data_IF_968222402824
#
_entry.id   IF_968222402824
#
_cell.length_a   1.000
_cell.length_b   1.000
_cell.length_c   1.000
_cell.angle_alpha   90.00
_cell.angle_beta   90.00
_cell.angle_gamma   90.00
#
_symmetry.space_group_name_H-M   'P 1'
#
loop_
_entity.id
_entity.type
_entity.pdbx_description
1 polymer ?
#
# COMPACT_ATOMS: atom_id res chain seq x y z
N UNK A 1 -12.97 57.84 9.22
CA UNK A 1 -12.57 56.61 9.30
C UNK A 1 -13.42 55.53 9.10
N UNK A 2 -13.24 54.64 8.21
CA UNK A 2 -14.03 53.29 8.08
C UNK A 2 -13.23 52.33 8.52
N UNK A 3 -13.83 51.78 8.98
CA UNK A 3 -12.54 50.38 9.33
C UNK A 3 -12.74 49.42 8.42
N UNK A 4 -11.46 49.21 7.95
CA UNK A 4 -11.02 47.73 6.98
C UNK A 4 -11.15 46.63 7.84
N UNK A 5 -11.93 45.83 7.80
CA UNK A 5 -11.70 44.53 8.26
C UNK A 5 -11.50 43.61 7.50
N UNK A 6 -10.04 43.18 7.71
CA UNK A 6 -9.50 42.23 6.52
C UNK A 6 -9.81 40.67 7.45
N UNK A 7 -11.43 40.48 6.02
CA UNK A 7 -11.41 39.03 6.04
C UNK A 7 -10.51 38.02 5.95
N UNK A 8 -9.89 37.61 6.86
CA UNK A 8 -8.83 36.45 6.96
C UNK A 8 -9.84 34.99 5.99
N UNK A 9 -9.14 34.54 4.76
CA UNK A 9 -9.83 33.28 4.41
C UNK A 9 -9.58 32.15 5.44
N UNK A 10 -10.94 31.48 5.68
CA UNK A 10 -10.89 30.44 6.65
C UNK A 10 -10.51 29.36 6.14
N UNK A 11 -9.27 28.62 7.02
CA UNK A 11 -8.42 27.48 6.66
C UNK A 11 -9.57 26.23 6.33
N UNK A 12 -9.27 26.46 5.04
CA UNK A 12 -9.58 24.66 4.12
C UNK A 12 -9.38 23.78 5.15
N UNK A 13 -10.71 23.11 6.22
CA UNK A 13 -10.01 22.13 7.26
C UNK A 13 -9.60 20.76 6.07
N UNK A 14 -8.36 20.30 6.36
CA UNK A 14 -7.74 19.24 5.88
C UNK A 14 -8.61 18.16 6.25
N UNK A 15 -9.68 17.61 5.58
CA UNK A 15 -10.43 16.36 5.67
C UNK A 15 -9.37 15.37 5.61
N UNK A 16 -8.67 14.65 6.94
CA UNK A 16 -7.91 13.54 7.04
C UNK A 16 -8.48 12.21 5.71
N UNK A 17 -7.55 12.01 5.27
CA UNK A 17 -7.54 10.39 4.28
C UNK A 17 -8.91 9.50 4.63
N UNK A 18 -9.03 9.52 5.48
CA UNK A 18 -9.96 8.64 6.84
C UNK A 18 -11.49 8.91 6.46
N UNK A 19 -11.91 10.31 5.86
CA UNK A 19 -13.43 10.56 6.26
C UNK A 19 -13.37 10.10 4.95
N UNK A 20 -13.17 9.52 3.69
CA UNK A 20 -13.43 9.38 2.56
C UNK A 20 -13.79 7.88 2.21
N UNK A 21 -13.46 7.20 3.21
CA UNK A 21 -12.99 5.25 2.98
C UNK A 21 -14.81 4.88 3.34
N UNK A 22 -15.32 4.34 2.64
CA UNK A 22 -16.69 3.66 2.65
C UNK A 22 -16.35 2.56 3.86
N UNK A 23 -17.85 2.53 4.77
CA UNK A 23 -17.64 1.39 5.76
C UNK A 23 -18.69 0.59 5.21
N UNK A 24 -19.66 0.59 4.48
CA UNK A 24 -20.13 -0.50 3.69
C UNK A 24 -18.86 -1.67 2.99
N UNK A 25 -19.33 -2.98 3.20
CA UNK A 25 -18.61 -3.62 2.24
C UNK A 25 -17.82 -3.60 1.36
N UNK A 26 -19.16 -3.68 0.54
CA UNK A 26 -19.32 -3.89 -1.12
C UNK A 26 -18.82 -2.67 -1.30
N UNK A 27 -19.37 -1.54 -1.46
CA UNK A 27 -18.92 -0.31 -1.74
C UNK A 27 -17.12 -0.04 -1.04
N UNK A 28 -16.46 -1.07 -0.03
CA UNK A 28 -15.12 -0.77 0.29
C UNK A 28 -14.74 -1.68 -0.34
N UNK A 29 -14.59 -3.03 -0.77
CA UNK A 29 -14.39 -3.61 -2.13
C UNK A 29 -14.16 -3.06 -3.40
N UNK A 30 -14.61 -1.55 -4.07
CA UNK A 30 -15.06 -1.38 -5.16
C UNK A 30 -13.76 0.11 -5.01
N UNK A 31 -13.71 0.73 -3.18
CA UNK A 31 -12.77 1.58 -3.39
C UNK A 31 -11.60 1.09 -3.46
N UNK A 32 -11.26 -0.07 -3.04
CA UNK A 32 -10.01 -0.69 -2.78
C UNK A 32 -9.18 -0.52 -3.97
N UNK A 33 -10.04 -1.78 -5.17
CA UNK A 33 -9.69 -1.91 -5.94
C UNK A 33 -9.64 -1.05 -7.28
N UNK A 34 -10.32 0.65 -7.12
CA UNK A 34 -10.70 1.72 -7.81
C UNK A 34 -8.79 2.25 -7.40
N UNK A 35 -8.71 2.08 -6.12
CA UNK A 35 -7.97 3.25 -5.19
C UNK A 35 -6.37 2.57 -5.11
N UNK A 36 -6.25 1.57 -4.13
CA UNK A 36 -5.35 0.71 -4.11
C UNK A 36 -4.92 -0.27 -5.34
N UNK A 37 -5.89 -1.32 -6.28
CA UNK A 37 -5.32 -1.79 -6.68
C UNK A 37 -4.59 -1.56 -7.86
N UNK A 38 -5.62 -0.58 -8.33
CA UNK A 38 -5.39 0.02 -9.76
C UNK A 38 -3.61 0.82 -9.95
N UNK A 39 -3.57 1.55 -8.71
CA UNK A 39 -2.31 2.33 -8.36
C UNK A 39 -1.67 1.39 -8.20
N UNK A 40 -1.31 0.30 -7.27
CA UNK A 40 0.07 -0.92 -6.97
C UNK A 40 -0.01 -1.25 -8.71
N UNK A 41 -0.59 -1.59 -9.26
CA UNK A 41 -0.30 -2.00 -10.64
C UNK A 41 0.33 -1.36 -11.46
N UNK A 42 0.14 0.26 -11.56
CA UNK A 42 0.73 1.04 -12.28
C UNK A 42 1.71 1.74 -12.10
N UNK A 43 2.43 1.60 -9.85
CA UNK A 43 3.34 2.24 -9.70
C UNK A 43 4.44 1.06 -9.42
N UNK A 44 4.48 -0.35 -9.45
CA UNK A 44 5.73 -1.43 -9.09
C UNK A 44 6.45 -1.74 -10.11
N UNK A 45 5.86 -1.53 -11.89
CA UNK A 45 6.53 -1.61 -12.72
C UNK A 45 7.22 -0.77 -13.15
N UNK A 46 6.80 0.64 -13.00
CA UNK A 46 8.10 1.42 -12.61
C UNK A 46 8.96 1.59 -11.62
N UNK A 47 8.35 1.18 -10.46
CA UNK A 47 9.24 1.36 -9.46
C UNK A 47 10.52 0.28 -10.18
N UNK A 48 10.12 -0.81 -10.40
CA UNK A 48 11.09 -1.86 -10.91
C UNK A 48 12.60 -1.29 -11.87
N UNK A 49 11.74 -0.48 -12.58
CA UNK A 49 12.43 -0.25 -13.78
C UNK A 49 13.46 1.10 -13.33
N UNK A 50 12.79 1.66 -12.43
CA UNK A 50 13.76 2.87 -12.04
C UNK A 50 14.84 2.45 -10.85
N UNK A 51 14.49 1.30 -10.14
CA UNK A 51 15.26 0.60 -9.31
C UNK A 51 16.32 -0.12 -10.06
N UNK A 52 16.23 -0.79 -10.93
CA UNK A 52 17.09 -1.58 -11.71
C UNK A 52 18.03 -0.12 -12.25
N UNK A 53 17.79 0.45 -12.93
CA UNK A 53 18.56 1.95 -13.49
C UNK A 53 19.44 2.36 -12.11
N UNK A 54 18.82 2.93 -11.19
CA UNK A 54 19.96 3.34 -10.04
C UNK A 54 21.07 2.42 -9.87
N UNK A 55 20.64 0.32 -9.88
CA UNK A 55 21.23 -0.03 -8.99
C UNK A 55 22.87 -0.30 -10.32
N UNK A 56 22.51 -0.16 -11.46
CA UNK A 56 22.99 -0.38 -12.98
C UNK A 56 24.49 0.95 -12.61
N UNK A 57 23.49 1.70 -12.52
CA UNK A 57 24.58 3.59 -12.78
C UNK A 57 25.43 3.95 -11.66
N UNK A 58 24.94 2.76 -10.22
CA UNK A 58 25.75 3.89 -9.08
C UNK A 58 26.08 1.71 -8.56
N UNK A 59 26.74 0.96 -9.24
CA UNK A 59 27.18 0.02 -8.89
C UNK A 59 28.23 -0.51 -8.11
N UNK A 60 28.96 0.96 -8.12
CA UNK A 60 30.62 1.18 -7.55
C UNK A 60 30.23 1.44 -6.27
N UNK A 61 29.16 2.17 -5.19
CA UNK A 61 28.55 3.03 -4.62
C UNK A 61 28.39 2.54 -3.27
N UNK A 62 28.90 1.95 -2.40
CA UNK A 62 28.61 1.41 -1.14
C UNK A 62 27.06 1.90 -0.55
N UNK A 63 26.58 2.46 -0.91
CA UNK A 63 24.93 2.97 -0.32
C UNK A 63 24.16 2.62 -1.64
N UNK A 64 24.58 1.86 -2.47
CA UNK A 64 23.84 1.48 -3.41
C UNK A 64 22.82 0.39 -3.15
N UNK A 65 21.18 0.41 -3.98
CA UNK A 65 20.07 -0.28 -3.07
C UNK A 65 20.31 -1.55 -3.98
N UNK A 66 21.84 -2.40 -3.49
CA UNK A 66 21.84 -3.94 -4.54
C UNK A 66 20.49 -4.62 -4.11
N UNK A 67 20.17 -5.26 -5.00
CA UNK A 67 19.00 -6.12 -5.15
C UNK A 67 17.66 -5.46 -4.67
N UNK A 68 17.22 -4.51 -4.78
CA UNK A 68 16.05 -3.48 -4.92
C UNK A 68 14.96 -4.31 -6.00
N UNK A 69 15.93 -4.10 -7.26
CA UNK A 69 14.92 -4.21 -8.51
C UNK A 69 14.42 -5.82 -8.71
N UNK A 70 15.00 -6.70 -7.82
CA UNK A 70 14.42 -7.91 -8.39
C UNK A 70 13.97 -7.87 -6.88
N UNK A 71 13.59 -7.09 -5.63
CA UNK A 71 12.97 -7.74 -4.71
C UNK A 71 11.31 -7.08 -5.02
N UNK A 72 11.26 -5.85 -5.71
CA UNK A 72 10.37 -5.37 -6.29
C UNK A 72 9.70 -6.32 -7.54
N UNK A 73 10.41 -6.60 -8.30
CA UNK A 73 9.59 -7.79 -9.19
C UNK A 73 8.67 -8.98 -8.56
N UNK A 74 9.59 -9.72 -8.00
CA UNK A 74 8.97 -10.82 -6.77
C UNK A 74 7.72 -10.16 -6.53
N UNK A 75 7.20 -8.91 -5.86
CA UNK A 75 6.28 -7.99 -5.30
C UNK A 75 5.48 -7.75 -6.45
N UNK A 76 6.12 -7.64 -7.43
CA UNK A 76 4.44 -7.55 -8.61
C UNK A 76 4.19 -8.41 -8.89
N UNK A 77 4.80 -9.79 -8.67
CA UNK A 77 4.23 -11.42 -8.77
C UNK A 77 3.57 -11.09 -7.65
N UNK A 78 3.60 -11.48 -6.98
CA UNK A 78 3.15 -11.77 -5.56
C UNK A 78 1.47 -10.83 -5.20
N UNK A 79 1.89 -9.60 -5.41
CA UNK A 79 1.34 -8.59 -5.02
C UNK A 79 -0.17 -8.94 -6.25
N UNK A 80 0.11 -8.94 -7.62
CA UNK A 80 -0.68 -9.81 -8.80
C UNK A 80 -1.61 -10.87 -8.13
N UNK A 81 -0.97 -12.06 -7.76
CA UNK A 81 -1.57 -12.82 -7.16
C UNK A 81 -2.60 -12.65 -6.27
N UNK A 82 -1.93 -11.95 -5.28
CA UNK A 82 -3.22 -11.21 -4.28
C UNK A 82 -4.18 -10.60 -4.66
N UNK A 83 -4.12 -9.94 -5.09
CA UNK A 83 -5.16 -8.78 -5.61
C UNK A 83 -6.34 -9.63 -7.12
N UNK A 84 -5.78 -10.58 -7.48
CA UNK A 84 -6.57 -11.32 -8.18
C UNK A 84 -7.44 -12.13 -7.21
N UNK A 85 -6.71 -12.82 -6.58
CA UNK A 85 -7.37 -13.99 -5.13
C UNK A 85 -8.86 -13.12 -4.61
N UNK A 86 -8.45 -11.88 -4.41
CA UNK A 86 -9.50 -10.94 -4.20
C UNK A 86 -10.55 -10.39 -5.24
N UNK A 87 -10.27 -9.60 -6.18
CA UNK A 87 -10.83 -9.32 -7.36
C UNK A 87 -11.92 -10.82 -7.88
N UNK A 88 -11.77 -11.76 -7.77
CA UNK A 88 -12.06 -12.80 -8.48
C UNK A 88 -13.13 -13.65 -7.68
N UNK A 89 -12.36 -13.71 -6.22
CA UNK A 89 -13.04 -14.98 -5.49
C UNK A 89 -13.79 -13.91 -3.90
N UNK A 90 -13.13 -13.32 -3.32
CA UNK A 90 -13.29 -12.70 -1.76
C UNK A 90 -14.08 -11.56 -2.29
N UNK A 91 -13.74 -10.49 -2.87
CA UNK A 91 -14.82 -9.35 -2.63
C UNK A 91 -16.15 -9.41 -3.79
N UNK A 92 -15.84 -10.77 -4.91
CA UNK A 92 -17.52 -11.08 -5.06
C UNK A 92 -18.41 -11.71 -4.21
N UNK A 93 -17.64 -12.60 -3.33
CA UNK A 93 -18.19 -13.24 -2.29
C UNK A 93 -18.67 -12.24 -1.39
N UNK A 94 -18.09 -11.30 -0.73
CA UNK A 94 -18.25 -10.21 0.04
C UNK A 94 -19.54 -9.14 0.01
N UNK A 95 -19.36 -8.99 -1.53
CA UNK A 95 -20.58 -8.18 -2.16
C UNK A 95 -21.87 -9.03 -2.35
N UNK A 96 -21.96 -10.26 -2.37
CA UNK A 96 -23.51 -11.28 -2.84
C UNK A 96 -23.51 -11.47 -1.02
N UNK A 97 -23.09 -11.09 0.16
CA UNK A 97 -23.09 -11.40 1.34
C UNK A 97 -23.10 -12.89 1.96
N UNK A 98 -22.24 -13.46 1.28
CA UNK A 98 -21.81 -15.16 1.17
C UNK A 98 -21.40 -15.01 2.75
N UNK A 99 -21.63 -15.93 3.45
CA UNK A 99 -21.37 -16.80 4.71
C UNK A 99 -20.02 -17.40 4.83
N UNK A 100 -19.61 -17.50 5.99
CA UNK A 100 -17.78 -18.86 5.74
C UNK A 100 -16.81 -18.40 5.09
N UNK A 101 -16.70 -16.70 5.58
CA UNK A 101 -15.81 -16.39 4.69
C UNK A 101 -13.99 -16.46 5.85
N UNK A 102 -14.26 -17.14 6.34
CA UNK A 102 -12.90 -17.15 7.19
C UNK A 102 -12.35 -18.02 6.81
N UNK A 103 -11.91 -18.33 6.05
CA UNK A 103 -10.93 -19.48 5.49
C UNK A 103 -10.20 -18.75 4.61
N UNK A 104 -11.15 -18.04 2.97
CA UNK A 104 -10.49 -17.48 2.45
C UNK A 104 -9.98 -15.62 3.11
N UNK A 105 -10.30 -15.51 4.49
CA UNK A 105 -9.81 -14.30 5.19
C UNK A 105 -8.58 -14.55 5.29
N UNK A 106 -8.57 -15.54 5.87
CA UNK A 106 -7.66 -16.16 6.81
C UNK A 106 -6.02 -16.37 5.98
N UNK A 107 -6.28 -16.73 4.59
CA UNK A 107 -5.34 -16.52 3.72
C UNK A 107 -5.13 -15.49 2.98
N UNK A 108 -6.19 -14.68 2.63
CA UNK A 108 -5.45 -12.70 2.56
C UNK A 108 -4.53 -12.45 3.55
N UNK A 109 -4.79 -12.24 4.90
CA UNK A 109 -4.06 -12.14 6.47
C UNK A 109 -2.41 -12.63 6.06
N UNK A 110 -2.51 -14.05 6.11
CA UNK A 110 -1.20 -14.31 5.62
C UNK A 110 -0.36 -13.75 4.75
N UNK A 111 -1.23 -13.51 3.08
CA UNK A 111 -0.44 -13.09 1.94
C UNK A 111 -0.31 -11.36 2.49
N UNK A 112 -1.25 -11.23 3.47
CA UNK A 112 -0.37 -9.68 3.65
C UNK A 112 0.98 -9.56 4.97
N UNK A 113 0.77 -10.39 5.71
CA UNK A 113 1.89 -10.97 6.72
C UNK A 113 3.44 -11.15 5.42
N UNK A 114 3.91 -11.44 4.48
CA UNK A 114 4.38 -12.25 3.38
C UNK A 114 4.48 -10.80 2.39
N UNK A 115 3.70 -9.59 2.78
CA UNK A 115 4.02 -8.19 1.78
C UNK A 115 4.22 -7.34 3.18
N UNK A 116 4.25 -7.32 4.42
CA UNK A 116 5.17 -6.87 5.51
C UNK A 116 6.32 -7.36 5.92
N UNK A 117 6.59 -8.52 5.00
CA UNK A 117 7.89 -8.73 5.15
C UNK A 117 8.75 -8.64 4.15
N UNK A 118 8.07 -8.61 3.21
CA UNK A 118 9.00 -7.71 1.66
C UNK A 118 8.75 -6.73 1.46
N UNK A 119 8.12 -5.58 2.37
CA UNK A 119 8.15 -4.03 2.57
C UNK A 119 9.58 -4.03 3.95
N UNK A 120 9.81 -4.96 5.00
CA UNK A 120 10.95 -5.00 5.68
C UNK A 120 12.43 -5.45 5.07
N UNK A 121 12.12 -6.21 4.24
CA UNK A 121 13.60 -6.23 3.43
C UNK A 121 14.07 -5.26 2.25
N UNK A 122 12.79 -4.52 1.95
CA UNK A 122 12.69 -3.15 0.85
C UNK A 122 13.68 -2.37 1.92
N UNK A 123 12.98 -1.56 3.03
CA UNK A 123 13.65 -1.36 4.13
C UNK A 123 14.79 -1.08 4.25
N UNK A 124 15.41 -2.36 4.37
CA UNK A 124 16.96 -3.14 4.31
C UNK A 124 17.68 -2.93 3.84
N UNK A 125 17.16 -3.07 2.19
CA UNK A 125 18.44 -2.75 1.32
C UNK A 125 18.30 -1.36 0.74
N UNK A 126 17.68 -0.50 1.26
CA UNK A 126 17.68 0.95 1.29
C UNK A 126 18.16 1.67 2.13
N UNK A 127 18.87 1.49 3.09
CA UNK A 127 19.20 1.97 5.07
C UNK A 127 17.99 2.61 5.44
N UNK A 128 16.56 2.03 5.31
CA UNK A 128 15.61 2.79 5.27
C UNK A 128 15.15 3.51 4.57
N UNK A 129 15.30 3.82 3.06
CA UNK A 129 15.34 4.62 2.48
C UNK A 129 16.06 6.10 2.42
N UNK A 130 17.53 5.85 2.99
CA UNK A 130 18.30 7.27 3.92
C UNK A 130 18.90 7.09 1.87
N UNK A 131 18.82 8.12 1.39
CA UNK A 131 19.44 9.09 0.44
C UNK A 131 21.07 8.90 0.72
N UNK A 132 21.82 8.65 0.44
CA UNK A 132 23.28 9.23 0.64
C UNK A 132 23.29 10.66 -0.23
N UNK A 133 24.48 11.86 0.77
CA UNK A 133 24.16 13.15 0.01
C UNK A 133 24.60 13.70 -0.88
N UNK A 134 25.14 12.48 -2.37
CA UNK A 134 25.53 12.87 -3.58
C UNK A 134 24.52 12.11 -4.46
N UNK A 135 23.17 11.36 -3.69
CA UNK A 135 22.24 10.97 -4.61
C UNK A 135 21.90 11.71 -5.70
N UNK A 136 21.85 11.09 -7.36
CA UNK A 136 21.39 11.51 -8.21
C UNK A 136 19.71 11.59 -8.58
N UNK A 137 19.12 12.46 -9.23
CA UNK A 137 18.04 12.90 -9.09
C UNK A 137 16.90 11.77 -9.08
N UNK A 138 17.21 10.45 -10.38
CA UNK A 138 16.74 9.46 -10.15
C UNK A 138 16.79 8.59 -8.76
N UNK A 139 17.44 8.53 -7.92
CA UNK A 139 17.72 7.77 -7.07
C UNK A 139 16.78 8.78 -5.79
N UNK A 140 16.75 10.08 -5.88
CA UNK A 140 16.23 10.77 -4.88
C UNK A 140 14.31 10.70 -5.36
N UNK A 141 14.09 9.99 -6.80
CA UNK A 141 12.73 10.27 -6.80
C UNK A 141 12.29 8.57 -6.56
N UNK A 142 13.51 7.26 -7.01
CA UNK A 142 13.15 6.06 -6.96
C UNK A 142 12.60 5.93 -5.56
N UNK A 143 13.45 6.35 -3.91
CA UNK A 143 12.91 6.52 -3.04
C UNK A 143 11.71 7.52 -2.29
N UNK A 144 11.47 8.74 -2.60
CA UNK A 144 10.42 9.39 -2.94
C UNK A 144 9.00 8.42 -3.43
N UNK A 145 9.00 7.88 -4.51
CA UNK A 145 7.85 6.87 -5.21
C UNK A 145 8.03 5.90 -4.04
N UNK A 146 9.01 5.41 -4.06
CA UNK A 146 8.68 3.94 -2.91
C UNK A 146 8.23 4.34 -1.65
N UNK A 147 8.84 4.82 -1.12
CA UNK A 147 8.24 5.44 -0.02
C UNK A 147 6.52 5.73 0.44
N UNK A 148 6.36 6.69 -0.90
CA UNK A 148 4.74 6.95 -0.72
C UNK A 148 4.15 5.24 -1.25
N UNK A 149 4.74 4.46 -2.27
CA UNK A 149 3.92 3.09 -2.47
C UNK A 149 3.57 2.07 -1.08
N UNK A 150 4.93 2.08 -0.49
CA UNK A 150 5.03 1.76 0.95
C UNK A 150 3.87 1.97 1.64
N UNK A 151 3.75 3.23 2.07
CA UNK A 151 2.45 4.19 2.59
C UNK A 151 1.21 3.53 1.85
N UNK A 152 1.12 3.30 0.91
CA UNK A 152 0.06 3.53 0.28
C UNK A 152 -0.70 1.74 0.15
N UNK A 153 0.75 0.97 0.43
CA UNK A 153 0.15 -0.84 0.58
C UNK A 153 0.10 -0.88 1.84
N UNK A 154 1.06 -0.19 2.95
CA UNK A 154 0.66 -0.12 4.57
C UNK A 154 -0.68 0.27 4.90
N UNK A 155 -1.13 0.92 4.15
CA UNK A 155 -3.23 1.57 4.25
C UNK A 155 -3.98 0.63 3.88
N UNK A 156 -3.79 0.16 2.26
CA UNK A 156 -4.29 -0.56 1.97
C UNK A 156 -4.46 -2.10 3.01
N UNK A 157 -3.36 -2.75 3.41
CA UNK A 157 -3.76 -4.14 3.97
C UNK A 157 -4.04 -3.61 5.55
N UNK A 158 -3.74 -2.34 6.12
CA UNK A 158 -4.67 -1.72 7.22
C UNK A 158 -6.57 -1.99 7.06
N UNK A 159 -6.75 -1.21 6.27
CA UNK A 159 -8.25 -1.26 5.52
C UNK A 159 -8.80 -2.10 5.39
N UNK A 160 -7.93 -3.14 4.92
CA UNK A 160 -8.46 -4.62 4.62
C UNK A 160 -8.57 -5.31 5.91
N UNK A 161 -7.51 -5.87 6.91
CA UNK A 161 -7.30 -6.36 8.05
C UNK A 161 -8.55 -5.78 9.15
N UNK A 162 -8.26 -4.24 9.15
CA UNK A 162 -9.05 -3.40 10.04
C UNK A 162 -10.61 -3.02 10.49
N UNK A 163 -10.99 -3.33 8.77
CA UNK A 163 -12.18 -2.72 8.45
C UNK A 163 -12.93 -3.83 7.85
N UNK A 164 -12.46 -4.34 7.07
CA UNK A 164 -13.43 -4.88 6.20
C UNK A 164 -13.62 -6.32 6.75
N UNK A 165 -12.36 -7.40 6.94
CA UNK A 165 -12.09 -8.32 7.28
C UNK A 165 -12.82 -8.99 8.78
N UNK A 166 -13.07 -7.98 9.61
CA UNK A 166 -13.36 -8.51 10.81
C UNK A 166 -15.01 -8.31 10.97
N UNK A 167 -15.58 -7.56 9.31
CA UNK A 167 -17.21 -7.42 9.00
C UNK A 167 -17.48 -9.24 8.97
N UNK A 168 -16.47 -10.15 8.54
CA UNK A 168 -16.85 -11.29 8.12
C UNK A 168 -16.48 -12.26 8.78
N UNK A 169 -15.59 -12.30 10.14
CA UNK A 169 -14.77 -13.56 10.69
C UNK A 169 -15.72 -13.45 12.15
N UNK A 170 -15.51 -14.74 12.65
CA UNK A 170 -16.81 -15.23 13.60
C UNK A 170 -16.22 -14.66 14.89
N UNK A 171 -16.94 -13.61 15.93
CA UNK A 171 -16.36 -13.89 16.94
C UNK A 171 -15.88 -14.55 17.64
N UNK A 172 -14.62 -14.99 18.32
CA UNK A 172 -14.46 -16.31 19.30
C UNK A 172 -15.44 -15.89 20.43
N UNK A 173 -16.79 -15.99 20.43
CA UNK A 173 -16.73 -15.92 21.92
C UNK A 173 -16.31 -16.59 23.58
N UNK A 174 -15.22 -16.42 23.75
CA UNK A 174 -14.65 -16.82 24.95
C UNK A 174 -15.85 -17.08 25.97
N UNK A 175 -16.30 -18.22 26.30
CA UNK A 175 -17.19 -18.70 27.09
C UNK A 175 -16.60 -18.44 28.62
N UNK A 176 -16.63 -17.38 29.81
CA UNK A 176 -16.38 -17.13 30.76
C UNK A 176 -16.83 -18.13 31.92
#
# INVERSE_FOLDING_TARGET
LKDFLLQLPEADAMTTKTDRVPQNPAELTRFIEAHYHAKHRADLPFLVELAAKVEAVHNDQPDVPAGLAELLREMVGDLEVHMKKEELILFPAIRRSAEELDVPITAMREDHDDHAEQIEKIKNVTANLTLPEDACRSWTRLYTDLSAFICDLEDHIRIENDVLFPQFEKRVVLDV
#
